data_IF_938727842901
#
_entry.id   IF_938727842901
#
_cell.length_a   1.000
_cell.length_b   1.000
_cell.length_c   1.000
_cell.angle_alpha   90.00
_cell.angle_beta   90.00
_cell.angle_gamma   90.00
#
_symmetry.space_group_name_H-M   'P 1'
#
loop_
_entity.id
_entity.type
_entity.pdbx_description
1 polymer ?
#
# COMPACT_ATOMS: atom_id res chain seq x y z
N UNK A 1 2.68 -3.17 -33.26
CA UNK A 1 2.92 -4.42 -31.86
C UNK A 1 2.53 -3.50 -30.89
N UNK A 2 1.51 -4.35 -30.13
CA UNK A 2 1.27 -3.42 -29.01
C UNK A 2 2.20 -3.29 -27.82
N UNK A 3 2.42 -1.92 -27.38
CA UNK A 3 3.07 -1.24 -26.58
C UNK A 3 3.15 -2.34 -25.05
N UNK A 4 3.97 -3.03 -24.64
CA UNK A 4 4.09 -3.78 -23.59
C UNK A 4 5.04 -3.63 -22.58
N UNK A 5 5.73 -2.39 -22.64
CA UNK A 5 6.31 -1.64 -22.09
C UNK A 5 6.05 -0.83 -20.77
N UNK A 6 6.80 -1.22 -19.55
CA UNK A 6 6.71 -0.97 -17.92
C UNK A 6 7.57 0.37 -17.47
N UNK A 7 6.33 1.75 -17.57
CA UNK A 7 7.28 2.80 -17.12
C UNK A 7 7.19 2.68 -15.32
N UNK A 8 7.67 2.92 -15.05
CA UNK A 8 8.03 3.07 -13.57
C UNK A 8 8.89 4.55 -13.02
N UNK A 9 8.27 5.40 -12.45
CA UNK A 9 8.60 6.46 -11.68
C UNK A 9 9.31 6.60 -9.88
N UNK A 10 10.04 7.10 -10.06
CA UNK A 10 10.24 6.79 -8.51
C UNK A 10 10.74 5.84 -8.43
N UNK A 11 12.00 5.54 -9.44
CA UNK A 11 12.74 4.75 -9.19
C UNK A 11 13.75 4.42 -8.43
N UNK A 12 14.63 5.42 -8.44
CA UNK A 12 15.71 6.43 -7.55
C UNK A 12 15.29 6.45 -5.74
N UNK A 13 14.28 5.95 -5.40
CA UNK A 13 13.52 5.50 -3.68
C UNK A 13 13.46 3.90 -3.56
N UNK A 14 13.94 3.74 -2.95
CA UNK A 14 13.49 1.95 -2.10
C UNK A 14 12.15 1.46 -2.34
N UNK A 15 11.25 2.52 -2.67
CA UNK A 15 9.72 1.59 -2.98
C UNK A 15 9.47 1.22 -4.66
N UNK A 16 10.63 2.18 -5.27
CA UNK A 16 10.62 2.00 -6.87
C UNK A 16 11.49 1.32 -7.28
N UNK A 17 12.58 1.28 -6.21
CA UNK A 17 13.51 0.00 -6.38
C UNK A 17 13.09 -1.20 -6.03
N UNK A 18 11.92 -1.66 -5.45
CA UNK A 18 11.39 -2.74 -4.87
C UNK A 18 10.61 -3.15 -6.64
N UNK A 19 9.86 -1.89 -7.08
CA UNK A 19 9.12 -2.26 -7.84
C UNK A 19 10.28 -2.50 -9.57
N UNK A 20 11.35 -1.85 -9.54
CA UNK A 20 11.82 -2.22 -10.57
C UNK A 20 12.64 -3.58 -10.78
N UNK A 21 13.45 -4.29 -9.25
CA UNK A 21 13.71 -5.88 -9.02
C UNK A 21 12.65 -7.07 -9.32
N UNK A 22 11.76 -6.40 -9.07
CA UNK A 22 10.09 -7.18 -9.29
C UNK A 22 10.04 -7.31 -11.08
N UNK A 23 9.91 -6.96 -11.40
CA UNK A 23 9.88 -6.09 -12.71
C UNK A 23 10.84 -6.90 -13.47
N UNK A 24 11.70 -6.78 -13.03
CA UNK A 24 12.88 -7.54 -13.63
C UNK A 24 12.74 -9.02 -13.78
N UNK A 25 12.53 -9.75 -12.78
CA UNK A 25 12.99 -11.40 -12.39
C UNK A 25 11.43 -11.41 -12.52
N UNK A 26 10.78 -10.64 -12.16
CA UNK A 26 9.21 -11.96 -12.53
C UNK A 26 8.84 -11.35 -14.48
N UNK A 27 9.48 -10.84 -14.96
CA UNK A 27 8.39 -10.48 -16.43
C UNK A 27 10.09 -10.66 -17.46
N UNK A 28 9.94 -10.83 -18.75
CA UNK A 28 10.35 -10.42 -19.94
C UNK A 28 10.22 -9.14 -20.38
N UNK A 29 9.32 -8.14 -20.17
CA UNK A 29 9.15 -6.99 -20.51
C UNK A 29 10.06 -6.11 -20.98
N UNK A 30 10.07 -4.82 -21.22
CA UNK A 30 11.44 -3.81 -20.93
C UNK A 30 10.49 -2.54 -20.37
N UNK A 31 11.48 -2.17 -19.63
CA UNK A 31 11.81 -1.35 -18.69
C UNK A 31 11.50 0.09 -18.86
N UNK A 32 10.64 1.05 -18.59
CA UNK A 32 11.75 2.77 -18.63
C UNK A 32 11.05 3.18 -17.31
N UNK A 33 12.72 3.28 -17.25
CA UNK A 33 12.66 4.17 -15.57
C UNK A 33 12.63 5.53 -15.96
N UNK A 34 11.76 6.60 -15.72
CA UNK A 34 11.62 7.52 -15.69
C UNK A 34 11.95 8.63 -14.00
N UNK A 35 12.50 9.73 -14.46
CA UNK A 35 13.12 10.33 -13.12
C UNK A 35 14.20 11.94 -13.46
N UNK A 36 14.42 12.42 -12.51
CA UNK A 36 14.87 13.94 -12.66
C UNK A 36 16.32 13.93 -12.92
N UNK A 37 16.86 12.70 -12.07
CA UNK A 37 18.23 12.27 -11.85
C UNK A 37 18.60 11.02 -12.99
N UNK A 38 18.91 11.03 -14.13
CA UNK A 38 19.57 10.24 -15.13
C UNK A 38 20.72 9.75 -14.32
N UNK A 39 21.42 10.42 -14.28
CA UNK A 39 23.14 9.55 -13.83
C UNK A 39 22.46 8.72 -12.85
N UNK A 40 21.78 8.93 -11.45
CA UNK A 40 21.51 8.04 -10.59
C UNK A 40 20.97 6.90 -10.43
N UNK A 41 19.88 6.79 -11.58
CA UNK A 41 19.39 5.86 -12.42
C UNK A 41 20.25 4.96 -12.89
N UNK A 42 20.70 5.40 -14.00
CA UNK A 42 21.68 4.63 -14.76
C UNK A 42 22.88 3.87 -13.68
N UNK A 43 23.35 4.23 -12.96
CA UNK A 43 24.37 3.81 -11.91
C UNK A 43 23.97 3.04 -11.00
N UNK A 44 22.51 3.15 -10.70
CA UNK A 44 21.85 2.43 -9.53
C UNK A 44 21.57 0.88 -10.66
N UNK A 45 21.08 0.92 -11.82
CA UNK A 45 20.63 -0.27 -12.83
C UNK A 45 21.08 -0.46 -13.57
N UNK A 46 22.92 0.14 -13.61
CA UNK A 46 23.83 -0.25 -14.74
C UNK A 46 23.73 -1.80 -15.02
N UNK A 47 23.60 -2.78 -13.52
CA UNK A 47 23.44 -4.10 -14.11
C UNK A 47 22.29 -4.65 -14.58
N UNK A 48 21.63 -4.33 -15.56
CA UNK A 48 20.30 -4.56 -16.07
C UNK A 48 19.92 -2.99 -17.14
N UNK A 49 21.32 -2.47 -17.54
CA UNK A 49 20.66 -1.48 -18.76
C UNK A 49 19.98 -2.10 -20.32
N UNK A 50 20.10 -3.61 -20.67
CA UNK A 50 20.06 -3.93 -21.99
C UNK A 50 18.25 -4.22 -21.45
N UNK A 51 17.79 -4.20 -20.60
CA UNK A 51 16.42 -3.84 -20.45
C UNK A 51 16.35 -2.34 -19.79
N UNK A 52 16.31 -1.79 -19.72
CA UNK A 52 16.03 0.10 -19.57
C UNK A 52 16.62 0.36 -20.13
N UNK A 53 15.46 1.33 -20.57
CA UNK A 53 15.16 2.54 -21.17
C UNK A 53 15.34 3.73 -19.88
N UNK A 54 16.16 4.68 -20.09
CA UNK A 54 16.03 5.84 -19.02
C UNK A 54 15.34 7.03 -19.38
N UNK A 55 14.40 7.73 -19.07
CA UNK A 55 14.11 9.20 -19.42
C UNK A 55 13.87 9.97 -18.16
N UNK A 56 14.30 11.08 -18.58
CA UNK A 56 14.54 12.37 -18.13
C UNK A 56 12.67 12.56 -17.82
N UNK A 57 12.46 12.74 -16.41
CA UNK A 57 10.59 12.60 -16.33
C UNK A 57 10.85 14.21 -14.95
N UNK A 58 10.09 15.12 -15.53
CA UNK A 58 9.70 16.30 -14.23
C UNK A 58 7.71 15.74 -14.57
N UNK A 59 6.98 15.38 -13.16
CA UNK A 59 6.42 14.93 -12.60
C UNK A 59 5.23 16.27 -13.23
N UNK A 60 6.04 17.20 -12.66
CA UNK A 60 5.40 18.52 -12.97
C UNK A 60 5.29 19.00 -14.32
N UNK A 61 6.04 18.48 -15.20
CA UNK A 61 6.15 18.96 -16.73
C UNK A 61 5.18 17.86 -17.43
N UNK A 62 4.43 18.43 -18.17
CA UNK A 62 3.40 17.87 -18.51
C UNK A 62 3.44 17.72 -19.73
N UNK A 63 4.48 18.04 -20.53
CA UNK A 63 5.43 17.34 -21.88
C UNK A 63 6.25 16.45 -21.64
N UNK A 64 7.04 16.69 -20.55
CA UNK A 64 7.98 15.31 -19.93
C UNK A 64 7.25 14.22 -19.75
N UNK A 65 6.41 14.43 -18.83
CA UNK A 65 5.58 13.46 -18.30
C UNK A 65 4.70 12.33 -19.42
N UNK A 66 4.02 13.48 -20.55
CA UNK A 66 3.24 12.73 -21.30
C UNK A 66 4.21 12.31 -22.19
N UNK A 67 5.55 13.05 -23.22
CA UNK A 67 6.19 11.84 -23.71
C UNK A 67 6.76 10.06 -22.91
N UNK A 68 7.06 10.72 -22.04
CA UNK A 68 7.20 9.14 -20.74
C UNK A 68 6.15 8.28 -21.22
N UNK A 69 4.65 8.47 -20.48
CA UNK A 69 3.31 7.66 -20.65
C UNK A 69 3.14 7.35 -21.50
N UNK A 70 3.42 7.96 -23.06
CA UNK A 70 3.19 7.42 -24.76
C UNK A 70 4.32 6.37 -24.86
N UNK A 71 5.15 6.13 -24.43
CA UNK A 71 5.89 5.07 -24.43
C UNK A 71 5.27 3.73 -23.59
N UNK A 72 4.74 3.98 -23.17
CA UNK A 72 4.30 2.63 -21.53
C UNK A 72 2.75 1.98 -21.79
N UNK A 73 2.76 1.28 -21.76
CA UNK A 73 1.35 0.03 -21.65
C UNK A 73 1.35 0.16 -19.94
N UNK A 74 1.83 0.48 -19.16
CA UNK A 74 1.31 0.74 -17.99
C UNK A 74 2.25 1.71 -17.22
N UNK A 75 1.80 2.57 -15.99
CA UNK A 75 2.99 2.92 -15.43
C UNK A 75 3.09 2.69 -14.15
N UNK A 76 3.85 2.57 -13.57
CA UNK A 76 3.89 2.33 -11.80
C UNK A 76 4.36 3.77 -11.47
N UNK A 77 3.66 4.83 -10.54
CA UNK A 77 3.92 5.16 -9.90
C UNK A 77 4.25 4.83 -8.38
N UNK A 78 5.78 5.10 -8.34
CA UNK A 78 6.11 5.45 -6.52
C UNK A 78 6.87 6.85 -6.35
N UNK A 79 6.73 7.60 -7.02
CA UNK A 79 6.80 9.27 -7.16
C UNK A 79 6.28 9.80 -5.75
N UNK A 80 6.73 10.28 -5.05
CA UNK A 80 6.04 11.24 -3.70
C UNK A 80 7.18 13.11 -3.66
N UNK A 81 6.53 13.49 -2.74
CA UNK A 81 5.36 13.30 -1.70
C UNK A 81 3.56 12.92 -3.14
N UNK A 82 3.25 11.84 -2.06
CA UNK A 82 1.57 11.76 -3.02
C UNK A 82 0.48 12.90 -3.20
N UNK A 83 0.94 13.46 -1.70
CA UNK A 83 -0.17 14.69 -1.83
C UNK A 83 0.12 15.96 -2.64
N UNK A 84 1.45 16.12 -2.98
CA UNK A 84 1.86 16.73 -3.61
C UNK A 84 1.79 16.46 -5.28
N UNK A 85 2.03 15.37 -5.92
CA UNK A 85 1.78 14.75 -7.10
C UNK A 85 0.24 14.83 -7.57
N UNK A 86 -0.74 14.40 -6.86
CA UNK A 86 -1.84 14.38 -6.77
C UNK A 86 -2.24 13.46 -7.90
N UNK A 87 -3.26 14.13 -9.05
CA UNK A 87 -3.79 13.11 -10.07
C UNK A 87 -2.62 13.10 -11.47
N UNK A 88 -1.92 13.64 -11.53
CA UNK A 88 -0.63 14.02 -12.47
C UNK A 88 -0.06 13.50 -13.52
N UNK A 89 0.03 12.24 -12.57
CA UNK A 89 0.78 10.57 -13.24
C UNK A 89 -0.69 9.87 -13.75
N UNK A 90 -1.20 10.18 -12.93
CA UNK A 90 -2.62 8.89 -13.56
C UNK A 90 -3.27 9.84 -14.41
N UNK A 91 -3.60 10.81 -14.66
CA UNK A 91 -4.05 11.80 -15.81
C UNK A 91 -3.31 11.73 -17.37
N UNK A 92 -1.64 12.15 -16.81
CA UNK A 92 -0.93 11.48 -18.20
C UNK A 92 -1.18 10.31 -19.02
N UNK A 93 -1.13 9.33 -18.32
CA UNK A 93 -1.31 8.12 -17.79
C UNK A 93 -2.93 7.39 -18.96
N UNK A 94 -3.29 8.06 -18.68
CA UNK A 94 -5.45 7.92 -19.20
C UNK A 94 -5.14 8.94 -20.54
N UNK A 95 -4.23 9.83 -20.32
CA UNK A 95 -4.29 11.00 -21.67
C UNK A 95 -3.83 9.86 -23.08
N UNK A 96 -2.54 9.38 -22.52
CA UNK A 96 -1.62 8.55 -23.33
C UNK A 96 -2.20 7.35 -23.50
N UNK A 97 -3.22 6.56 -22.69
CA UNK A 97 -4.14 5.04 -23.20
C UNK A 97 -2.90 4.49 -22.94
N UNK A 98 -2.12 4.46 -21.33
CA UNK A 98 -1.60 3.49 -20.32
C UNK A 98 -2.42 3.26 -19.51
N UNK A 99 -2.43 1.83 -18.71
CA UNK A 99 -2.63 1.39 -17.74
C UNK A 99 -1.76 2.37 -16.28
N UNK A 100 -2.24 2.22 -15.23
CA UNK A 100 -1.82 2.96 -14.56
C UNK A 100 -2.08 2.09 -13.04
N UNK A 101 -0.76 2.29 -12.05
CA UNK A 101 -0.83 1.81 -10.81
C UNK A 101 -0.01 2.40 -10.04
N UNK A 102 -0.51 2.68 -9.05
CA UNK A 102 0.24 3.65 -8.04
C UNK A 102 0.38 2.84 -6.73
N UNK A 103 1.50 2.88 -5.93
CA UNK A 103 2.04 2.51 -4.54
C UNK A 103 0.97 3.14 -3.13
N UNK A 104 1.26 4.30 -3.75
CA UNK A 104 0.08 5.40 -2.99
C UNK A 104 -0.99 5.43 -3.27
N UNK A 105 -2.27 5.88 -2.20
CA UNK A 105 -3.43 5.90 -2.75
C UNK A 105 -4.06 6.73 -1.46
N UNK A 106 -4.93 7.09 -1.98
CA UNK A 106 -6.01 8.11 -0.68
C UNK A 106 -7.65 8.14 -1.42
N UNK A 107 -8.56 8.08 -0.54
CA UNK A 107 -9.97 9.18 -0.93
C UNK A 107 -10.00 9.53 -1.66
N UNK A 108 -8.91 10.50 -1.94
CA UNK A 108 -9.05 11.95 -2.71
C UNK A 108 -8.30 11.75 -4.28
N UNK A 109 -6.99 10.78 -4.08
CA UNK A 109 -6.64 10.40 -5.28
C UNK A 109 -8.16 9.66 -6.28
N UNK A 110 -8.60 8.40 -5.15
CA UNK A 110 -9.44 7.88 -5.59
C UNK A 110 -10.89 8.78 -6.35
N UNK A 111 -11.08 9.33 -5.52
CA UNK A 111 -12.59 10.34 -6.23
C UNK A 111 -12.18 11.53 -7.30
N UNK A 112 -10.61 11.57 -7.40
CA UNK A 112 -10.11 12.19 -8.52
C UNK A 112 -10.24 11.37 -10.19
N UNK A 113 -9.69 9.84 -9.61
CA UNK A 113 -10.05 8.88 -10.61
C UNK A 113 -11.45 8.94 -10.93
N UNK A 114 -12.26 8.65 -10.21
CA UNK A 114 -13.73 8.05 -10.37
C UNK A 114 -14.34 9.31 -11.17
N UNK A 115 -13.83 10.98 -10.77
CA UNK A 115 -14.06 11.65 -12.07
C UNK A 115 -14.02 11.72 -13.24
N UNK A 116 -13.23 10.53 -13.66
CA UNK A 116 -12.33 10.07 -15.04
C UNK A 116 -13.12 8.75 -15.37
N UNK A 117 -13.91 8.63 -14.77
CA UNK A 117 -14.61 6.90 -15.18
C UNK A 117 -14.78 6.38 -16.39
N UNK A 118 -14.95 7.30 -16.73
CA UNK A 118 -16.09 7.49 -18.61
C UNK A 118 -14.45 7.46 -19.64
N UNK A 119 -13.72 8.08 -19.21
CA UNK A 119 -12.54 7.72 -20.20
C UNK A 119 -11.83 6.80 -20.05
N UNK A 120 -11.63 7.01 -18.61
CA UNK A 120 -10.62 5.29 -18.89
C UNK A 120 -11.50 4.13 -19.22
N UNK A 121 -13.11 3.81 -19.07
CA UNK A 121 -13.66 2.83 -19.26
C UNK A 121 -13.74 3.16 -20.93
N UNK A 122 -14.17 4.21 -21.77
CA UNK A 122 -13.95 4.50 -23.24
C UNK A 122 -12.41 4.31 -23.58
N UNK A 123 -11.60 4.02 -22.63
CA UNK A 123 -10.31 3.67 -23.35
C UNK A 123 -9.45 2.02 -23.01
N UNK A 124 -10.44 1.50 -22.48
CA UNK A 124 -10.29 0.26 -21.90
C UNK A 124 -8.98 0.07 -20.76
N UNK A 125 -9.04 1.02 -19.89
CA UNK A 125 -8.02 0.86 -18.89
C UNK A 125 -8.12 0.85 -17.81
N UNK A 126 -7.36 0.17 -16.77
CA UNK A 126 -7.23 -0.26 -15.86
C UNK A 126 -6.52 0.39 -14.87
N UNK A 127 -7.05 1.63 -13.87
CA UNK A 127 -5.93 2.59 -13.16
C UNK A 127 -6.38 1.60 -10.96
N UNK A 128 -5.51 0.97 -10.50
CA UNK A 128 -5.23 0.65 -9.85
C UNK A 128 -4.46 1.62 -8.54
N UNK A 129 -5.22 1.58 -7.47
CA UNK A 129 -4.21 2.85 -6.63
C UNK A 129 -4.31 2.14 -5.04
N UNK A 130 -3.36 2.44 -4.32
CA UNK A 130 -3.39 2.18 -3.09
C UNK A 130 -2.95 0.37 -2.84
N UNK A 131 -2.00 0.32 -4.07
CA UNK A 131 -1.31 -0.79 -4.24
C UNK A 131 0.58 -0.92 -3.32
N UNK A 132 0.27 -0.74 -2.26
CA UNK A 132 1.26 -0.82 -1.46
C UNK A 132 1.55 -1.80 -0.39
N UNK A 133 2.09 -1.19 0.77
CA UNK A 133 1.98 -2.46 1.74
C UNK A 133 0.57 -1.82 2.48
N UNK A 134 0.83 -0.65 3.09
CA UNK A 134 -0.19 -0.10 3.90
C UNK A 134 -0.45 1.37 3.09
N UNK A 135 -1.36 1.45 2.15
CA UNK A 135 -2.34 1.06 1.90
C UNK A 135 -2.52 0.36 1.00
N UNK A 136 -3.38 -1.17 0.55
CA UNK A 136 -2.93 -2.05 -0.40
C UNK A 136 -2.93 -3.48 0.60
N UNK A 137 -1.74 -3.90 0.89
CA UNK A 137 -1.67 -5.39 1.46
C UNK A 137 -2.04 -5.34 2.78
N UNK A 138 -2.54 -4.33 3.43
CA UNK A 138 -3.25 -4.19 4.66
C UNK A 138 -4.61 -4.65 3.94
N UNK A 139 -5.22 -4.96 3.20
CA UNK A 139 -6.61 -5.30 2.38
C UNK A 139 -6.62 -6.43 1.84
N UNK A 140 -5.21 -6.47 0.58
CA UNK A 140 -5.83 -7.58 0.22
C UNK A 140 -5.42 -8.94 0.77
N UNK A 141 -4.36 -9.00 1.96
CA UNK A 141 -4.45 -9.81 2.73
C UNK A 141 -6.04 -10.17 3.73
N UNK A 142 -6.48 -9.56 4.68
CA UNK A 142 -7.70 -9.79 4.70
C UNK A 142 -8.65 -10.23 3.59
N UNK A 143 -9.10 -10.05 2.48
CA UNK A 143 -9.74 -10.67 1.36
C UNK A 143 -9.22 -11.95 0.95
N UNK A 144 -7.54 -12.02 1.20
CA UNK A 144 -7.69 -13.39 0.62
C UNK A 144 -7.98 -14.33 1.90
N UNK A 145 -7.60 -14.06 3.35
CA UNK A 145 -8.03 -14.48 3.91
C UNK A 145 -9.77 -15.06 4.34
N UNK A 146 -10.58 -14.18 3.77
CA UNK A 146 -11.75 -14.11 3.76
C UNK A 146 -12.42 -14.99 2.67
N UNK A 147 -11.50 -14.61 1.27
CA UNK A 147 -12.11 -15.59 0.02
C UNK A 147 -11.55 -16.94 0.39
N UNK A 148 -10.52 -17.40 1.05
CA UNK A 148 -10.26 -18.92 0.67
C UNK A 148 -10.16 -19.36 1.70
N UNK A 149 -10.66 -18.94 3.39
CA UNK A 149 -11.10 -19.91 4.23
C UNK A 149 -12.67 -19.34 5.00
N UNK A 150 -13.15 -18.73 4.67
CA UNK A 150 -14.73 -18.52 5.42
C UNK A 150 -15.13 -18.18 4.48
N UNK A 151 -17.14 -18.51 4.57
CA UNK A 151 -18.24 -17.89 3.76
C UNK A 151 -18.72 -16.71 4.59
N UNK A 152 -18.48 -16.36 5.52
CA UNK A 152 -18.76 -15.28 6.77
C UNK A 152 -17.88 -15.33 7.51
N UNK A 153 -17.55 -13.87 7.75
CA UNK A 153 -16.57 -13.44 9.23
C UNK A 153 -16.89 -12.74 9.88
N UNK A 154 -17.42 -13.41 11.18
CA UNK A 154 -18.45 -11.90 12.37
C UNK A 154 -17.12 -11.04 13.21
N UNK A 155 -15.56 -11.81 12.82
CA UNK A 155 -14.81 -10.44 13.40
C UNK A 155 -13.51 -10.75 12.78
N UNK A 156 -12.62 -9.52 12.28
CA UNK A 156 -11.61 -9.71 11.73
C UNK A 156 -10.36 -8.53 13.33
N UNK A 157 -9.64 -8.87 13.24
CA UNK A 157 -8.48 -8.03 13.46
C UNK A 157 -7.18 -8.16 13.27
N UNK A 158 -6.64 -6.93 12.57
CA UNK A 158 -5.37 -7.22 11.75
C UNK A 158 -4.10 -6.10 12.48
N UNK A 159 -3.10 -6.92 12.66
CA UNK A 159 -2.28 -6.08 13.54
C UNK A 159 -0.95 -5.93 12.50
N UNK A 160 -0.44 -4.72 11.85
CA UNK A 160 1.09 -4.26 11.21
C UNK A 160 1.74 -3.88 12.58
N UNK A 161 3.06 -4.65 12.15
CA UNK A 161 4.03 -4.21 12.74
C UNK A 161 5.47 -4.09 11.93
N UNK A 162 6.24 -3.38 11.55
CA UNK A 162 7.48 -3.51 11.10
C UNK A 162 8.82 -2.69 11.15
N UNK A 163 9.85 -2.67 10.74
CA UNK A 163 10.86 -1.61 11.82
C UNK A 163 11.66 -1.08 10.39
N UNK A 164 11.10 -0.90 8.96
CA UNK A 164 11.46 0.02 7.94
C UNK A 164 11.88 1.46 8.02
N UNK A 165 12.40 1.87 7.06
CA UNK A 165 12.57 3.47 6.93
C UNK A 165 11.40 4.23 6.62
N UNK A 166 11.23 5.23 7.51
CA UNK A 166 10.22 6.22 6.56
C UNK A 166 11.21 7.62 5.84
N UNK A 167 10.77 7.25 4.83
CA UNK A 167 11.35 8.73 3.47
C UNK A 167 10.70 9.73 4.36
N UNK A 168 11.39 11.15 3.68
CA UNK A 168 10.76 12.41 4.20
C UNK A 168 9.67 12.50 3.47
N UNK A 169 9.43 12.23 2.13
CA UNK A 169 8.19 12.07 1.44
C UNK A 169 6.95 11.39 2.37
N UNK A 170 7.37 9.63 2.51
CA UNK A 170 6.22 9.56 3.51
C UNK A 170 5.84 10.26 4.79
N UNK A 171 6.86 10.70 5.15
CA UNK A 171 6.59 11.70 6.77
C UNK A 171 5.39 12.81 5.88
N UNK A 172 5.89 13.34 5.49
CA UNK A 172 5.10 14.64 4.73
C UNK A 172 3.60 14.15 4.47
N UNK A 173 3.56 12.96 3.95
CA UNK A 173 1.83 12.20 3.33
C UNK A 173 1.36 12.00 4.40
N UNK A 174 1.88 11.70 5.69
CA UNK A 174 1.38 11.53 6.87
C UNK A 174 0.40 12.64 7.65
N UNK A 175 1.97 13.80 7.69
CA UNK A 175 1.45 15.26 8.05
C UNK A 175 0.40 15.68 7.36
N UNK A 176 -0.10 15.52 5.53
CA UNK A 176 -0.77 15.91 5.05
C UNK A 176 -2.04 15.02 5.61
N UNK A 177 -2.06 13.79 5.72
CA UNK A 177 -3.21 12.93 6.22
C UNK A 177 -4.16 13.15 7.82
N UNK A 178 -3.09 13.94 8.47
CA UNK A 178 -3.31 14.64 9.50
C UNK A 178 -4.08 15.64 9.71
N UNK A 179 -3.75 16.75 8.71
CA UNK A 179 -4.21 17.38 8.35
C UNK A 179 -5.86 17.19 7.61
N UNK A 180 -5.81 16.43 7.00
CA UNK A 180 -7.11 15.80 6.26
C UNK A 180 -8.21 15.01 6.86
N UNK A 181 -7.29 14.29 8.37
CA UNK A 181 -8.62 13.67 8.51
C UNK A 181 -8.75 12.57 8.23
N UNK A 182 -7.65 11.90 7.39
CA UNK A 182 -8.35 10.71 7.04
C UNK A 182 -7.80 9.68 7.33
N UNK A 183 -7.30 9.48 8.81
CA UNK A 183 -6.66 8.50 9.28
C UNK A 183 -7.23 8.58 10.75
N UNK A 184 -8.97 7.82 10.65
CA UNK A 184 -10.02 8.16 12.25
C UNK A 184 -9.49 7.25 12.85
N UNK A 185 -8.51 7.48 14.23
CA UNK A 185 -7.82 7.17 15.49
C UNK A 185 -8.98 6.33 16.51
N UNK A 186 -8.98 5.28 17.20
CA UNK A 186 -10.21 4.88 18.04
C UNK A 186 -11.17 4.65 17.24
N UNK A 187 -10.97 4.25 16.39
CA UNK A 187 -12.32 3.65 15.20
C UNK A 187 -12.33 2.55 14.29
N UNK A 188 -12.70 1.54 14.07
CA UNK A 188 -13.71 0.34 13.79
C UNK A 188 -14.56 0.23 12.65
N UNK A 189 -14.47 -0.74 11.61
CA UNK A 189 -15.27 -1.06 11.34
C UNK A 189 -16.66 -2.00 11.71
N UNK A 190 -18.01 -1.53 11.53
CA UNK A 190 -19.19 -2.53 12.40
C UNK A 190 -20.14 -2.56 11.28
N UNK A 191 -20.50 -3.56 11.03
CA UNK A 191 -21.43 -3.80 9.88
C UNK A 191 -21.10 -2.93 8.30
N UNK A 192 -20.08 -2.66 8.03
CA UNK A 192 -19.88 -1.68 7.03
C UNK A 192 -19.80 -0.45 7.22
N UNK A 193 -20.32 0.30 8.76
CA UNK A 193 -20.02 1.60 9.08
C UNK A 193 -18.73 1.96 10.08
N UNK A 194 -18.54 3.01 10.09
CA UNK A 194 -17.32 3.33 10.96
C UNK A 194 -18.37 3.46 12.13
N UNK A 195 -17.26 3.11 13.24
CA UNK A 195 -17.59 3.35 14.72
C UNK A 195 -16.67 3.79 15.87
N UNK A 196 -16.67 4.21 16.67
CA UNK A 196 -15.85 4.97 17.43
C UNK A 196 -15.54 4.62 18.83
N UNK A 197 -14.47 4.47 19.08
CA UNK A 197 -14.17 3.96 20.47
C UNK A 197 -14.02 4.95 21.79
N UNK A 198 -15.06 4.79 22.77
CA UNK A 198 -15.46 6.07 23.38
C UNK A 198 -14.56 6.16 24.70
N UNK A 199 -13.31 5.05 24.81
CA UNK A 199 -12.68 5.05 25.68
C UNK A 199 -11.03 4.68 24.89
N UNK A 200 -10.19 5.36 25.79
CA UNK A 200 -8.85 5.39 25.19
C UNK A 200 -8.36 3.18 25.34
N UNK A 201 -8.72 2.91 24.48
CA UNK A 201 -8.30 1.47 23.66
C UNK A 201 -7.17 1.60 23.30
N UNK A 202 -5.78 1.24 24.14
CA UNK A 202 -4.84 0.13 23.45
C UNK A 202 -4.84 -0.99 23.82
N UNK A 203 -3.80 -1.62 23.42
CA UNK A 203 -4.10 -2.93 23.90
C UNK A 203 -2.24 -3.45 23.60
N UNK A 204 -1.72 -3.95 24.79
CA UNK A 204 -0.62 -4.96 24.76
C UNK A 204 -0.81 -5.79 24.43
N UNK A 205 -0.42 -6.33 23.27
CA UNK A 205 -0.14 -7.60 22.24
C UNK A 205 1.01 -8.03 21.73
N UNK A 206 1.30 -9.32 22.43
CA UNK A 206 2.80 -10.29 22.12
C UNK A 206 2.38 -10.58 20.64
N UNK A 207 2.85 -9.87 19.75
CA UNK A 207 2.62 -10.42 18.60
C UNK A 207 4.11 -11.63 17.91
N UNK A 208 4.00 -12.43 17.15
CA UNK A 208 4.88 -13.17 16.67
C UNK A 208 6.42 -13.39 16.79
N UNK A 209 7.16 -13.77 16.54
CA UNK A 209 8.66 -13.62 16.36
C UNK A 209 8.55 -12.71 14.83
N UNK A 210 9.19 -11.93 14.33
CA UNK A 210 10.61 -11.10 15.29
C UNK A 210 9.76 -9.87 16.43
N UNK A 211 8.22 -9.50 16.12
CA UNK A 211 7.97 -8.41 16.34
C UNK A 211 7.80 -8.27 17.97
N UNK A 212 7.58 -9.46 18.65
CA UNK A 212 7.21 -9.29 19.62
C UNK A 212 6.22 -8.32 20.83
N UNK A 213 6.15 -7.93 21.72
CA UNK A 213 5.80 -7.21 22.94
C UNK A 213 5.40 -5.86 21.55
N UNK A 214 4.15 -5.56 21.88
CA UNK A 214 3.68 -4.02 20.81
C UNK A 214 2.66 -3.01 21.22
N UNK A 215 2.29 -2.29 21.52
CA UNK A 215 1.46 -1.32 21.98
C UNK A 215 0.34 -1.14 20.76
N UNK A 216 -1.00 -1.89 20.59
CA UNK A 216 -1.36 -1.86 19.67
C UNK A 216 -2.66 -0.85 19.60
N UNK A 217 -2.86 0.50 18.58
CA UNK A 217 -3.84 1.22 18.48
C UNK A 217 -4.57 1.17 17.58
N UNK A 218 -5.96 1.08 17.70
CA UNK A 218 -6.94 0.97 16.54
C UNK A 218 -6.87 2.03 15.79
N UNK A 219 -6.87 2.17 14.36
CA UNK A 219 -7.06 2.95 13.52
C UNK A 219 -8.18 2.73 12.64
N UNK A 220 -8.93 3.30 11.93
CA UNK A 220 -9.40 3.40 10.29
C UNK A 220 -9.41 4.20 9.66
N UNK A 221 -8.94 3.78 8.34
CA UNK A 221 -8.91 4.20 7.15
C UNK A 221 -10.07 4.21 6.16
N UNK A 222 -9.84 4.83 4.51
CA UNK A 222 -10.68 4.31 3.90
C UNK A 222 -10.74 3.18 2.88
N UNK A 223 -9.71 3.21 3.13
CA UNK A 223 -9.41 1.56 2.23
C UNK A 223 -9.90 0.14 3.12
N UNK A 224 -9.60 0.29 4.45
CA UNK A 224 -9.71 -0.86 5.21
C UNK A 224 -11.16 -0.68 5.39
N UNK A 225 -11.78 0.39 5.52
CA UNK A 225 -13.45 0.18 5.43
C UNK A 225 -14.00 -0.23 4.23
N UNK A 226 -13.70 0.40 3.23
CA UNK A 226 -13.92 -0.55 1.68
C UNK A 226 -13.55 -1.99 1.77
N UNK A 227 -12.91 -2.70 2.01
CA UNK A 227 -12.49 -3.97 2.27
C UNK A 227 -13.42 -4.77 3.34
N UNK A 228 -13.85 -4.09 4.51
CA UNK A 228 -14.47 -4.73 5.02
C UNK A 228 -15.79 -4.48 4.99
N UNK A 229 -16.29 -3.54 3.88
CA UNK A 229 -18.03 -3.51 3.23
C UNK A 229 -17.81 -4.71 1.92
N UNK A 230 -16.80 -4.37 1.24
CA UNK A 230 -17.00 -5.41 0.02
C UNK A 230 -17.08 -6.82 0.39
N UNK A 231 -16.18 -7.49 1.42
CA UNK A 231 -15.87 -8.72 2.17
C UNK A 231 -17.75 -8.86 3.54
N UNK A 232 -17.91 -7.88 3.48
CA UNK A 232 -19.27 -7.59 4.34
C UNK A 232 -18.97 -8.76 6.13
N UNK A 233 -17.79 -7.54 6.57
CA UNK A 233 -16.99 -7.82 8.06
C UNK A 233 -18.18 -7.48 8.88
N UNK A 234 -18.51 -8.44 9.73
CA UNK A 234 -19.30 -8.03 10.82
C UNK A 234 -18.89 -6.82 11.70
N UNK A 235 -17.62 -7.03 12.19
CA UNK A 235 -16.80 -6.36 12.43
C UNK A 235 -15.25 -6.25 12.98
N UNK A 236 -14.71 -5.60 12.08
CA UNK A 236 -13.26 -5.37 11.46
C UNK A 236 -11.95 -3.91 12.52
N UNK A 237 -11.12 -4.77 13.29
CA UNK A 237 -10.32 -3.85 13.59
C UNK A 237 -8.90 -3.70 13.07
N UNK A 238 -8.17 -2.94 12.66
CA UNK A 238 -6.84 -2.70 11.69
C UNK A 238 -6.20 -1.70 13.22
N UNK A 239 -5.19 -2.50 13.58
CA UNK A 239 -4.32 -1.60 15.11
C UNK A 239 -2.56 -1.78 14.03
N UNK A 240 -2.19 -0.13 14.27
CA UNK A 240 -0.95 0.01 14.32
C UNK A 240 -0.21 -0.26 15.30
N UNK A 241 1.19 -0.40 15.14
CA UNK A 241 1.82 -1.53 16.70
C UNK A 241 2.89 -0.42 16.87
N UNK A 242 3.27 -0.14 17.91
CA UNK A 242 4.43 0.32 18.52
C UNK A 242 5.39 -0.10 19.28
N UNK A 243 6.57 -0.27 19.33
CA UNK A 243 7.59 -0.89 20.63
C UNK A 243 7.30 0.25 21.61
N UNK A 244 7.37 1.88 21.27
CA UNK A 244 7.58 2.39 22.06
C UNK A 244 7.04 3.83 21.52
N UNK A 245 5.13 4.07 22.43
CA UNK A 245 4.54 4.46 22.64
C UNK A 245 4.43 6.13 22.33
N UNK A 246 5.82 6.61 22.69
CA UNK A 246 6.45 7.86 22.37
C UNK A 246 6.18 8.20 20.82
N UNK A 247 6.05 7.04 20.09
CA UNK A 247 5.96 7.63 18.81
C UNK A 247 4.51 8.11 18.37
N UNK A 248 3.30 7.60 18.75
CA UNK A 248 2.13 8.33 19.00
C UNK A 248 2.09 9.69 19.46
N UNK A 249 3.08 9.89 20.43
CA UNK A 249 2.74 11.27 21.26
C UNK A 249 2.93 12.74 20.06
N UNK A 250 4.29 11.92 19.47
CA UNK A 250 4.72 13.01 17.62
C UNK A 250 3.39 13.17 17.17
N UNK A 251 2.90 12.25 17.05
CA UNK A 251 1.29 12.31 16.14
C UNK A 251 0.42 13.42 16.89
N UNK A 252 0.23 13.22 17.85
CA UNK A 252 -1.12 13.61 18.81
C UNK A 252 -0.36 15.52 18.96
N UNK A 253 0.93 15.06 19.14
CA UNK A 253 1.41 16.84 19.35
C UNK A 253 1.13 17.35 18.28
N UNK A 254 1.62 17.07 16.38
CA UNK A 254 1.61 17.71 15.28
C UNK A 254 -0.04 17.78 15.10
N UNK A 255 -0.98 16.89 15.81
CA UNK A 255 -1.97 17.56 15.86
C UNK A 255 -2.92 18.87 16.11
N UNK A 256 -2.15 18.68 17.37
CA UNK A 256 -2.96 19.08 18.73
C UNK A 256 -2.40 20.72 18.88
N UNK A 257 -1.18 21.25 18.04
CA UNK A 257 -0.39 21.84 17.68
C UNK A 257 -0.35 22.47 16.41
N UNK A 258 -1.43 21.44 15.85
CA UNK A 258 -1.54 22.01 14.06
C UNK A 258 0.10 22.90 13.10
N UNK A 259 0.69 21.64 13.52
CA UNK A 259 1.96 21.71 13.01
C UNK A 259 2.09 21.09 11.39
N UNK A 260 0.82 21.77 10.57
CA UNK A 260 0.78 21.38 9.42
C UNK A 260 0.08 22.54 8.53
N UNK A 261 0.45 23.89 9.22
CA UNK A 261 -0.89 24.97 9.02
C UNK A 261 0.02 25.43 6.98
N UNK A 262 1.39 25.52 7.08
CA UNK A 262 2.33 25.58 6.16
C UNK A 262 2.91 25.18 5.59
N UNK A 263 3.55 25.66 4.48
CA UNK A 263 4.76 24.11 4.24
C UNK A 263 5.96 23.99 4.63
N UNK A 264 6.88 25.27 5.45
CA UNK A 264 7.84 25.16 6.43
C UNK A 264 7.50 23.73 7.94
N UNK A 265 6.49 24.38 8.04
CA UNK A 265 5.60 23.37 9.31
C UNK A 265 5.37 22.10 8.72
N UNK A 266 4.82 21.42 7.98
CA UNK A 266 4.60 20.50 7.28
C UNK A 266 5.53 19.60 6.97
N UNK A 267 7.41 20.24 6.43
CA UNK A 267 8.56 19.86 6.27
C UNK A 267 9.13 19.32 7.38
N UNK A 268 8.99 20.33 8.52
CA UNK A 268 9.46 20.23 10.12
C UNK A 268 9.13 18.62 10.83
N UNK A 269 7.71 18.92 10.75
CA UNK A 269 7.29 17.47 11.22
C UNK A 269 7.17 16.40 10.50
N UNK A 270 7.45 16.06 8.99
CA UNK A 270 8.10 15.48 8.45
C UNK A 270 9.63 14.73 9.40
N UNK A 271 10.58 15.46 9.13
CA UNK A 271 11.62 15.39 9.39
C UNK A 271 11.79 14.93 11.07
N UNK A 272 10.86 15.84 11.76
CA UNK A 272 10.84 15.38 13.09
C UNK A 272 10.18 13.89 13.28
N UNK A 273 9.30 13.56 12.58
CA UNK A 273 8.50 11.68 12.27
C UNK A 273 9.98 10.96 11.56
N UNK A 274 10.86 11.22 11.24
CA UNK A 274 11.93 10.77 10.27
C UNK A 274 12.52 10.36 11.58
N UNK A 275 13.56 11.31 12.17
CA UNK A 275 14.28 10.91 12.78
C UNK A 275 13.39 10.56 14.22
N UNK A 276 12.13 10.34 14.82
CA UNK A 276 11.86 9.46 15.76
C UNK A 276 11.97 8.30 15.05
N UNK A 277 11.27 7.66 14.01
CA UNK A 277 11.66 6.53 13.82
C UNK A 277 13.12 6.03 13.62
N UNK A 278 13.92 6.73 12.78
CA UNK A 278 15.18 6.15 13.13
C UNK A 278 16.07 6.16 14.54
N UNK A 279 15.93 6.72 15.46
CA UNK A 279 16.60 6.41 16.82
C UNK A 279 16.43 5.06 17.23
N UNK A 280 15.46 4.13 16.55
CA UNK A 280 14.97 2.63 17.44
C UNK A 280 15.60 1.49 16.52
N UNK A 281 16.42 1.75 15.05
CA UNK A 281 16.81 1.19 14.19
C UNK A 281 17.93 0.01 14.65
N UNK A 282 18.93 0.83 15.48
CA UNK A 282 20.38 0.46 15.64
C UNK A 282 20.35 -1.00 16.53
N UNK A 283 20.15 -1.99 15.72
CA UNK A 283 20.75 -3.75 16.27
C UNK A 283 19.93 -4.72 15.77
N UNK A 284 18.06 -3.97 14.80
CA UNK A 284 17.72 -4.80 15.11
C UNK A 284 17.55 -5.70 12.91
N UNK A 285 17.57 -6.98 12.66
CA UNK A 285 17.05 -7.20 10.94
C UNK A 285 15.89 -6.69 10.98
N UNK A 286 15.23 -6.05 9.56
CA UNK A 286 14.48 -5.61 8.99
C UNK A 286 13.42 -6.42 8.87
N UNK A 287 12.14 -5.98 9.08
CA UNK A 287 10.92 -6.80 8.83
C UNK A 287 9.83 -6.27 8.58
N UNK A 288 8.60 -6.77 8.10
CA UNK A 288 7.30 -5.97 7.68
C UNK A 288 6.18 -7.26 8.03
N UNK A 289 5.49 -6.40 8.64
CA UNK A 289 4.21 -8.01 9.54
C UNK A 289 2.70 -7.50 9.53
N UNK A 290 2.26 -8.50 8.98
CA UNK A 290 0.51 -8.63 8.96
C UNK A 290 0.62 -9.68 10.28
N UNK A 291 -0.36 -9.70 11.10
CA UNK A 291 -0.86 -10.71 12.21
C UNK A 291 -2.50 -10.68 12.15
N UNK A 292 -3.00 -11.52 11.87
CA UNK A 292 -4.60 -11.41 11.55
C UNK A 292 -5.50 -12.60 12.73
N UNK A 293 -5.94 -11.89 13.15
CA UNK A 293 -7.35 -12.44 13.83
C UNK A 293 -8.85 -13.20 13.43
N UNK A 294 -9.11 -14.47 12.80
CA UNK A 294 -10.63 -14.15 12.88
C UNK A 294 -11.50 -15.28 13.12
N UNK A 295 -12.60 -15.06 13.53
CA UNK A 295 -13.62 -15.59 13.77
C UNK A 295 -14.68 -15.63 12.67
N UNK A 296 -15.28 -16.68 12.39
CA UNK A 296 -16.83 -16.88 11.41
C UNK A 296 -16.79 -18.32 11.18
N UNK A 297 -17.37 -18.50 10.23
CA UNK A 297 -17.86 -19.92 9.27
C UNK A 297 -17.38 -20.17 8.11
N UNK A 298 -17.45 -21.26 8.38
CA UNK A 298 -17.51 -22.12 6.83
C UNK A 298 -17.72 -23.32 6.71
N UNK A 299 -18.82 -23.09 5.60
CA UNK A 299 -19.57 -24.35 5.11
C UNK A 299 -20.39 -24.89 6.21
N UNK A 300 -21.05 -23.91 7.04
CA UNK A 300 -21.59 -24.24 8.84
C UNK A 300 -20.93 -24.55 9.55
N UNK A 301 -19.57 -24.45 9.95
CA UNK A 301 -18.95 -24.90 10.64
C UNK A 301 -18.43 -23.48 12.05
N UNK A 302 -18.38 -23.10 12.66
CA UNK A 302 -17.55 -22.12 13.14
C UNK A 302 -15.77 -22.52 13.57
N UNK A 303 -14.96 -21.38 12.74
CA UNK A 303 -13.81 -21.24 12.43
C UNK A 303 -13.06 -19.97 13.66
N UNK A 304 -12.16 -20.55 13.88
CA UNK A 304 -11.00 -19.63 14.41
C UNK A 304 -9.58 -19.79 13.40
N UNK A 305 -9.14 -18.26 12.96
CA UNK A 305 -8.02 -18.55 12.16
C UNK A 305 -7.00 -17.12 12.73
N UNK A 306 -5.82 -17.93 13.10
CA UNK A 306 -4.77 -17.04 13.10
C UNK A 306 -3.93 -17.12 11.88
N UNK A 307 -3.49 -15.66 11.20
CA UNK A 307 -2.50 -15.75 9.97
C UNK A 307 -1.85 -14.77 10.62
N UNK A 308 0.00 -15.17 9.87
CA UNK A 308 0.78 -14.58 10.06
C UNK A 308 1.52 -14.38 8.70
N UNK A 309 1.41 -13.34 7.70
CA UNK A 309 2.13 -13.26 7.06
C UNK A 309 3.92 -11.72 7.63
N UNK A 310 5.04 -12.76 7.17
CA UNK A 310 6.23 -12.65 7.23
C UNK A 310 6.77 -12.05 6.34
N UNK A 311 6.97 -10.59 6.25
CA UNK A 311 8.57 -10.28 5.00
C UNK A 311 9.64 -10.03 5.85
N UNK A 312 10.60 -10.51 5.64
CA UNK A 312 12.23 -10.45 6.50
C UNK A 312 13.11 -9.01 5.92
N UNK A 313 12.39 -8.11 5.00
CA UNK A 313 12.59 -6.65 4.83
C UNK A 313 11.59 -5.69 4.89
N UNK A 314 12.39 -4.44 4.09
CA UNK A 314 11.52 -3.79 5.01
C UNK A 314 10.77 -3.31 4.37
N UNK A 315 9.12 -2.23 4.53
CA UNK A 315 8.04 -2.33 3.99
C UNK A 315 8.00 -1.63 2.80
N UNK A 316 9.20 -0.73 2.35
CA UNK A 316 9.00 -0.02 0.96
C UNK A 316 9.62 -1.09 -0.16
N UNK A 317 10.35 -1.85 0.09
CA UNK A 317 10.74 -3.06 -1.05
C UNK A 317 9.26 -3.54 -1.41
N UNK A 318 9.03 -3.81 -0.25
CA UNK A 318 7.14 -4.91 0.04
C UNK A 318 6.39 -4.15 -0.79
N UNK A 319 6.21 -2.66 -0.37
CA UNK A 319 5.66 -2.05 -1.56
C UNK A 319 5.70 -1.66 -2.73
N UNK A 320 6.87 -1.98 -3.32
CA UNK A 320 7.35 -1.91 -4.98
C UNK A 320 6.99 -3.07 -5.74
N UNK A 321 7.00 -3.99 -4.36
CA UNK A 321 7.25 -5.65 -4.98
C UNK A 321 5.30 -5.44 -4.93
N UNK A 322 4.41 -5.21 -4.50
CA UNK A 322 2.98 -5.52 -4.15
C UNK A 322 2.43 -4.37 -5.79
N UNK A 323 3.04 -3.25 -5.62
CA UNK A 323 2.46 -2.22 -6.89
C UNK A 323 3.11 -3.14 -8.21
N UNK A 324 4.57 -3.66 -8.68
CA UNK A 324 4.65 -4.64 -9.40
C UNK A 324 3.55 -5.37 -9.61
N UNK A 325 3.52 -6.41 -9.02
CA UNK A 325 2.81 -7.83 -9.06
C UNK A 325 1.02 -7.29 -9.50
N UNK A 326 0.92 -5.79 -9.09
CA UNK A 326 -0.65 -5.36 -9.43
C UNK A 326 -0.64 -4.88 -11.16
N UNK A 327 0.61 -4.16 -11.43
CA UNK A 327 0.70 -3.89 -12.79
C UNK A 327 0.79 -5.25 -13.97
N UNK A 328 1.32 -6.00 -12.96
CA UNK A 328 1.71 -7.74 -13.58
C UNK A 328 0.72 -8.53 -14.23
N UNK A 329 -0.43 -8.45 -12.73
CA UNK A 329 -1.94 -8.59 -12.78
C UNK A 329 -2.96 -8.22 -13.43
N UNK A 330 -2.59 -6.84 -13.89
CA UNK A 330 -3.47 -5.72 -15.33
C UNK A 330 -3.52 -5.92 -15.77
N UNK A 331 -1.72 -6.61 -16.75
CA UNK A 331 -1.49 -6.94 -18.11
C UNK A 331 -1.84 -8.23 -18.26
N UNK A 332 -1.98 -9.48 -17.62
CA UNK A 332 -1.68 -10.41 -17.69
C UNK A 332 -3.50 -10.95 -17.65
N UNK A 333 -4.40 -10.00 -17.48
CA UNK A 333 -6.20 -10.65 -17.20
C UNK A 333 -6.55 -9.72 -18.57
N UNK A 334 -6.64 -10.55 -19.40
CA UNK A 334 -7.83 -10.89 -20.56
C UNK A 334 -8.85 -10.74 -20.08
N UNK A 335 -9.66 -10.83 -18.64
CA UNK A 335 -11.34 -10.77 -18.47
C UNK A 335 -11.17 -9.37 -17.49
N UNK A 336 -10.11 -8.54 -17.77
CA UNK A 336 -10.41 -7.05 -16.61
C UNK A 336 -11.34 -6.46 -17.31
N UNK A 337 -12.12 -6.16 -16.09
CA UNK A 337 -13.27 -4.69 -16.11
C UNK A 337 -12.19 -3.85 -16.61
N UNK A 338 -12.51 -2.36 -17.56
CA UNK A 338 -12.17 -1.10 -17.48
C UNK A 338 -12.62 -0.66 -15.87
N UNK A 339 -11.45 0.12 -15.79
CA UNK A 339 -12.14 0.99 -14.29
C UNK A 339 -11.12 1.49 -13.32
N UNK A 340 -11.40 1.98 -12.57
CA UNK A 340 -10.52 2.96 -11.50
C UNK A 340 -10.86 2.10 -9.82
N UNK A 341 -9.77 1.38 -9.72
CA UNK A 341 -9.88 0.30 -8.14
C UNK A 341 -9.30 0.65 -7.30
N UNK A 342 -9.44 0.82 -5.88
CA UNK A 342 -8.63 0.33 -5.09
C UNK A 342 -7.68 -0.90 -5.15
N UNK A 343 -6.47 -0.90 -4.79
CA UNK A 343 -5.75 -2.16 -5.21
C UNK A 343 -6.88 -3.64 -4.72
N UNK A 344 -7.39 -3.78 -3.70
CA UNK A 344 -8.19 -4.73 -2.69
C UNK A 344 -9.27 -5.19 -4.13
N UNK A 345 -9.70 -4.11 -4.91
CA UNK A 345 -10.92 -4.15 -5.67
C UNK A 345 -10.26 -4.66 -6.91
N UNK A 346 -9.30 -3.91 -7.41
CA UNK A 346 -9.18 -4.39 -8.77
C UNK A 346 -7.83 -5.56 -9.11
N UNK A 347 -7.54 -6.18 -8.36
CA UNK A 347 -7.01 -7.14 -8.79
C UNK A 347 -7.20 -8.47 -7.74
N UNK A 348 -7.02 -9.79 -8.07
CA UNK A 348 -7.55 -10.98 -7.40
C UNK A 348 -6.67 -11.25 -6.42
N UNK A 349 -7.15 -10.90 -4.99
CA UNK A 349 -6.12 -10.94 -3.87
C UNK A 349 -5.39 -12.61 -3.84
N UNK A 350 -6.66 -13.86 -3.81
CA UNK A 350 -5.49 -14.98 -4.22
C UNK A 350 -4.41 -15.00 -5.00
N UNK A 351 -4.62 -14.37 -6.29
CA UNK A 351 -3.42 -14.33 -7.14
C UNK A 351 -1.93 -13.56 -6.81
N UNK A 352 -2.23 -12.13 -5.81
CA UNK A 352 -1.57 -11.56 -5.53
C UNK A 352 -0.58 -12.19 -4.36
N UNK A 353 -1.47 -13.09 -3.30
CA UNK A 353 -0.56 -13.58 -2.25
C UNK A 353 -0.16 -14.60 -2.41
N UNK A 354 -0.61 -15.31 -3.69
CA UNK A 354 0.28 -16.48 -4.50
C UNK A 354 1.68 -15.83 -5.20
N UNK A 355 1.93 -14.73 -5.83
CA UNK A 355 2.80 -14.34 -6.23
C UNK A 355 3.35 -13.48 -5.18
N UNK A 356 3.20 -12.77 -4.11
CA UNK A 356 4.49 -12.56 -2.64
C UNK A 356 4.70 -14.14 -2.34
N UNK A 357 4.04 -15.19 -2.39
CA UNK A 357 4.88 -16.64 -1.65
C UNK A 357 6.29 -16.35 -2.18
N UNK A 358 6.13 -16.28 -3.55
CA UNK A 358 7.52 -16.83 -4.57
C UNK A 358 8.67 -15.55 -3.99
N UNK A 359 8.50 -15.03 -3.61
CA UNK A 359 9.63 -13.24 -2.88
C UNK A 359 9.63 -13.40 -1.54
N UNK A 360 9.63 -14.51 -0.91
CA UNK A 360 9.94 -14.71 0.70
C UNK A 360 9.31 -13.79 1.54
N UNK A 361 7.63 -14.01 1.11
CA UNK A 361 6.99 -13.44 1.85
C UNK A 361 6.12 -14.59 2.22
N UNK A 362 6.54 -15.06 3.75
CA UNK A 362 6.24 -15.98 4.44
C UNK A 362 4.50 -15.88 4.81
N UNK A 363 3.65 -16.89 4.86
CA UNK A 363 2.36 -16.98 5.14
C UNK A 363 2.43 -18.77 6.29
N UNK A 364 1.63 -17.76 7.72
CA UNK A 364 1.49 -19.16 8.51
C UNK A 364 -0.22 -18.77 8.35
N UNK A 365 -0.56 -19.87 9.14
CA UNK A 365 -2.37 -19.92 9.41
C UNK A 365 -2.20 -21.48 10.38
N UNK A 366 -2.54 -20.94 11.13
CA UNK A 366 -3.45 -22.03 12.45
C UNK A 366 -4.60 -21.56 12.21
N UNK A 367 -5.92 -23.07 12.53
CA UNK A 367 -6.68 -22.84 12.70
C UNK A 367 -7.62 -23.42 14.20
N UNK A 368 -8.46 -22.89 14.86
CA UNK A 368 -8.90 -23.87 15.74
C UNK A 368 -10.29 -24.03 15.35
N UNK A 369 -11.31 -24.76 15.87
CA UNK A 369 -12.42 -25.26 15.34
C UNK A 369 -13.17 -24.90 17.10
N UNK A 370 -13.94 -24.05 17.29
CA UNK A 370 -14.96 -23.70 17.73
C UNK A 370 -15.70 -25.08 18.04
N UNK A 371 -15.69 -26.06 19.45
CA UNK A 371 -16.20 -26.87 19.64
C UNK A 371 -17.73 -26.43 20.58
N UNK A 372 -18.69 -26.98 19.74
CA UNK A 372 -20.03 -26.88 20.23
C UNK A 372 -20.09 -26.83 21.52
N UNK A 373 -19.94 -25.82 22.45
CA UNK A 373 -19.86 -25.98 24.09
C UNK A 373 -21.52 -25.67 24.56
#
# INVERSE_FOLDING_TARGET
MENNRIGILGASGQVGGGAVETMLAATDCPVVLGGRNLEKLREQYQHAEARIDFMYVDVYDSDSLGRFCEKCAIVINCAGPSKQILDRVAAASIRHRAHYVDVSGDEHLYKRLLNRQRDIEEKQLSCIVSAGVYPGLSEIFPAYIAETYFDDIDSLELFFAGNGDFSVNAAYDIVCSIQEDTGLGMAYCKNGETSRIDRPFHRSYRMPSPAGEREAYPILHYEFLAAARAYRFTSALFYNTYEDPSILNKFVMIKALEQYKTEEQKQASARMLVEQFGTYRQQAKEYTMFHLLATGCKSGTPLRLVSTLLYNKDWNTLSGMVAAHAARLVMEDDKRVPGCYVAMEGICPVKMMNLLGEWNVDLTHTFTEVGQG
#
